data_IF_037379768950
#
_entry.id   IF_037379768950
#
_cell.length_a   1.000
_cell.length_b   1.000
_cell.length_c   1.000
_cell.angle_alpha   90.00
_cell.angle_beta   90.00
_cell.angle_gamma   90.00
#
_symmetry.space_group_name_H-M   'P 1'
#
loop_
_entity.id
_entity.type
_entity.pdbx_description
1 polymer ?
#
# COMPACT_ATOMS: atom_id res chain seq x y z
N UNK A 1 10.24 7.82 18.89
CA UNK A 1 9.07 9.23 18.13
C UNK A 1 7.80 9.00 17.66
N UNK A 2 7.21 10.11 18.28
CA UNK A 2 5.50 9.90 17.83
C UNK A 2 5.25 9.34 16.62
N UNK A 3 5.66 9.49 15.36
CA UNK A 3 5.19 9.12 13.92
C UNK A 3 6.68 8.32 13.11
N UNK A 4 7.73 7.56 13.99
CA UNK A 4 7.99 6.46 13.27
C UNK A 4 7.36 5.19 13.28
N UNK A 5 6.43 4.48 13.56
CA UNK A 5 5.70 3.40 13.82
C UNK A 5 4.14 3.74 13.48
N UNK A 6 3.40 2.93 12.67
CA UNK A 6 1.96 2.38 13.07
C UNK A 6 1.49 1.39 12.80
N UNK A 7 0.89 0.67 13.62
CA UNK A 7 0.41 -0.98 13.39
C UNK A 7 1.28 -1.88 13.17
N UNK A 8 3.03 -1.70 13.57
CA UNK A 8 3.98 -2.65 13.23
C UNK A 8 4.59 -2.77 14.57
N UNK A 9 5.05 -4.10 14.75
CA UNK A 9 5.26 -4.77 15.91
C UNK A 9 7.24 -4.67 15.94
N UNK A 10 7.80 -4.49 16.92
CA UNK A 10 9.11 -4.23 16.71
C UNK A 10 9.80 -5.21 15.89
N UNK A 11 9.20 -6.65 16.00
CA UNK A 11 10.11 -7.47 14.89
C UNK A 11 9.73 -7.28 13.46
N UNK A 12 8.75 -6.57 13.36
CA UNK A 12 8.19 -6.16 11.77
C UNK A 12 9.69 -4.77 11.52
N UNK A 13 9.42 -3.86 12.51
CA UNK A 13 10.33 -2.83 12.53
C UNK A 13 11.83 -3.00 11.83
N UNK A 14 12.37 -4.42 12.96
CA UNK A 14 13.70 -4.58 12.66
C UNK A 14 13.95 -5.58 11.46
N UNK A 15 12.99 -6.19 10.41
CA UNK A 15 12.92 -6.99 9.71
C UNK A 15 13.71 -6.46 8.26
N UNK A 16 14.23 -6.80 7.34
CA UNK A 16 14.93 -6.15 6.17
C UNK A 16 13.55 -6.48 5.65
N UNK A 17 13.10 -5.42 4.66
CA UNK A 17 12.41 -5.33 3.12
C UNK A 17 13.22 -4.98 1.55
N UNK A 18 12.58 -5.49 0.96
CA UNK A 18 13.20 -4.76 -0.48
C UNK A 18 12.83 -3.34 -0.79
N UNK A 19 14.13 -3.01 -0.90
CA UNK A 19 14.55 -1.80 -1.45
C UNK A 19 15.22 -0.44 0.03
N UNK A 20 15.22 -1.44 1.27
CA UNK A 20 16.29 -0.51 2.32
C UNK A 20 17.74 -0.52 1.96
N UNK A 21 18.14 -1.04 0.80
CA UNK A 21 19.73 -0.12 0.78
C UNK A 21 19.38 0.60 -0.51
N UNK A 22 18.35 1.41 -0.98
CA UNK A 22 18.11 2.52 -2.02
C UNK A 22 17.97 3.70 -1.77
N UNK A 23 17.97 3.70 -0.55
CA UNK A 23 18.43 5.24 0.52
C UNK A 23 19.42 5.09 1.95
N UNK A 24 20.34 4.72 1.52
CA UNK A 24 21.39 5.00 2.62
C UNK A 24 21.30 5.77 3.89
N UNK A 25 21.39 7.24 3.59
CA UNK A 25 21.24 8.25 4.08
C UNK A 25 19.67 8.92 4.45
N UNK A 26 18.59 8.08 5.11
CA UNK A 26 17.37 8.44 4.82
C UNK A 26 17.15 9.30 6.19
N UNK A 27 16.59 10.75 6.14
CA UNK A 27 16.02 11.36 7.29
C UNK A 27 14.84 11.16 8.31
N UNK A 28 14.56 9.84 7.44
CA UNK A 28 13.35 9.42 8.54
C UNK A 28 13.20 7.99 8.27
N UNK A 29 13.09 6.77 8.89
CA UNK A 29 12.64 5.65 8.62
C UNK A 29 11.71 5.48 9.11
N UNK A 30 10.11 4.60 8.79
CA UNK A 30 9.08 4.34 9.42
C UNK A 30 8.00 3.14 8.79
N UNK A 31 8.10 2.38 9.89
CA UNK A 31 6.92 1.54 9.50
C UNK A 31 5.61 1.32 9.61
N UNK A 32 4.94 1.46 8.35
CA UNK A 32 3.63 1.06 8.83
C UNK A 32 2.97 0.06 8.49
N UNK A 33 2.50 -1.15 9.32
CA UNK A 33 1.72 -2.24 9.13
C UNK A 33 0.42 -2.17 9.26
N UNK A 34 -0.46 -2.90 8.65
CA UNK A 34 -2.11 -3.30 8.74
C UNK A 34 -2.24 -4.95 8.55
N UNK A 35 -2.59 -5.78 9.74
CA UNK A 35 -2.41 -7.64 9.20
C UNK A 35 -4.06 -7.32 8.58
N UNK A 36 -3.83 -8.42 7.42
CA UNK A 36 -5.00 -8.84 6.58
C UNK A 36 -5.02 -9.82 7.08
N UNK A 37 -6.26 -10.43 7.41
CA UNK A 37 -6.98 -11.80 6.77
C UNK A 37 -7.21 -12.69 5.62
N UNK A 38 -6.05 -12.94 5.07
CA UNK A 38 -6.44 -13.36 3.52
C UNK A 38 -5.26 -13.53 3.06
N UNK A 39 -5.07 -14.42 2.32
CA UNK A 39 -3.56 -14.60 1.63
C UNK A 39 -3.04 -14.00 0.62
N UNK A 40 -1.73 -13.88 0.46
CA UNK A 40 -1.33 -12.56 -0.64
C UNK A 40 -2.19 -12.68 -1.56
N UNK A 41 -2.48 -13.64 -2.35
CA UNK A 41 -2.82 -13.72 -4.08
C UNK A 41 -4.22 -13.10 -3.78
N UNK A 42 -5.28 -12.66 -3.04
CA UNK A 42 -6.32 -11.95 -2.60
C UNK A 42 -5.91 -10.75 -2.32
N UNK A 43 -5.24 -10.61 -2.50
CA UNK A 43 -4.73 -8.99 -1.86
C UNK A 43 -3.90 -8.08 -2.77
N UNK A 44 -2.73 -8.98 -3.40
CA UNK A 44 -1.96 -8.40 -4.28
C UNK A 44 -2.88 -7.36 -5.54
N UNK A 45 -4.00 -8.17 -6.43
CA UNK A 45 -4.68 -7.98 -6.82
C UNK A 45 -5.55 -6.48 -6.90
N UNK A 46 -5.48 -5.90 -5.70
CA UNK A 46 -6.17 -4.88 -5.23
C UNK A 46 -5.16 -3.90 -5.49
N UNK A 47 -3.72 -3.93 -4.95
CA UNK A 47 -2.69 -3.39 -4.74
C UNK A 47 -2.33 -3.10 -6.37
N UNK A 48 -2.56 -4.21 -7.59
CA UNK A 48 -2.09 -3.91 -8.59
C UNK A 48 -2.64 -3.09 -9.42
N UNK A 49 -4.32 -3.26 -9.20
CA UNK A 49 -5.56 -2.14 -9.63
C UNK A 49 -5.11 -0.67 -9.19
N UNK A 50 -4.44 -0.50 -8.02
CA UNK A 50 -4.92 0.98 -7.51
C UNK A 50 -4.17 1.91 -8.76
N UNK A 51 -4.69 2.82 -8.34
CA UNK A 51 -4.23 4.37 -9.23
C UNK A 51 -5.42 5.31 -9.57
N UNK A 52 -5.01 6.37 -9.38
CA UNK A 52 -5.74 7.45 -10.81
C UNK A 52 -5.95 7.11 -11.91
N UNK A 53 -7.29 7.20 -11.89
CA UNK A 53 -7.74 6.71 -13.81
C UNK A 53 -8.24 5.26 -13.56
N UNK A 54 -7.69 4.33 -12.36
CA UNK A 54 -7.59 2.84 -12.58
C UNK A 54 -8.93 2.96 -11.38
N UNK A 55 -8.52 1.80 -10.35
CA UNK A 55 -9.30 1.17 -9.70
C UNK A 55 -9.92 2.27 -8.40
N UNK A 56 -8.97 3.60 -8.61
CA UNK A 56 -8.88 4.69 -6.77
C UNK A 56 -7.79 4.15 -6.34
N UNK A 57 -7.38 5.01 -5.46
CA UNK A 57 -6.70 5.07 -4.18
C UNK A 57 -7.48 4.32 -2.85
N UNK A 58 -8.17 3.74 -2.87
CA UNK A 58 -8.89 2.64 -1.55
C UNK A 58 -8.78 4.42 -0.17
N UNK A 59 -9.03 5.53 -0.59
CA UNK A 59 -8.41 6.08 0.55
C UNK A 59 -10.17 7.52 0.30
N UNK A 60 -9.79 8.66 0.81
CA UNK A 60 -10.81 9.57 0.60
C UNK A 60 -11.16 10.43 -1.06
N UNK A 61 -11.74 9.21 -1.28
CA UNK A 61 -11.81 9.65 -2.82
C UNK A 61 -12.31 11.19 -3.36
N UNK A 62 -13.18 12.09 -2.74
CA UNK A 62 -13.04 13.69 -2.64
C UNK A 62 -11.83 14.44 -3.04
N UNK A 63 -11.47 13.94 -2.25
CA UNK A 63 -9.46 14.14 -1.60
C UNK A 63 -8.53 13.97 -2.92
N UNK A 64 -8.54 12.65 -3.09
CA UNK A 64 -7.60 11.74 -3.83
C UNK A 64 -7.92 11.28 -5.18
N UNK A 65 -9.08 11.12 -5.41
CA UNK A 65 -9.55 10.58 -7.02
C UNK A 65 -11.02 11.48 -7.33
N UNK A 66 -10.93 13.07 -7.44
CA UNK A 66 -11.67 13.92 -7.98
C UNK A 66 -12.93 13.55 -7.80
N UNK A 67 -13.47 12.92 -6.85
CA UNK A 67 -14.84 12.63 -6.15
C UNK A 67 -15.51 11.25 -6.79
N UNK A 68 -14.46 10.52 -7.68
CA UNK A 68 -15.00 9.05 -7.96
C UNK A 68 -14.70 7.69 -7.48
N UNK A 69 -15.62 7.38 -7.38
CA UNK A 69 -15.41 6.02 -6.29
C UNK A 69 -14.67 4.83 -6.94
N UNK A 70 -13.74 4.72 -5.58
CA UNK A 70 -12.92 3.49 -5.59
C UNK A 70 -13.43 2.58 -6.45
N UNK A 71 -13.29 1.14 -6.54
CA UNK A 71 -13.81 0.28 -7.17
C UNK A 71 -14.15 -0.76 -6.20
N UNK A 72 -14.69 -1.35 -5.81
CA UNK A 72 -15.49 -2.70 -4.85
C UNK A 72 -15.07 -3.48 -5.51
N UNK A 73 -14.63 -3.77 -6.70
CA UNK A 73 -14.44 -5.10 -7.08
C UNK A 73 -12.96 -5.23 -8.10
N UNK A 74 -12.42 -6.29 -7.79
CA UNK A 74 -11.03 -6.99 -9.14
C UNK A 74 -11.38 -6.56 -10.42
N UNK A 75 -11.01 -6.01 -11.65
CA UNK A 75 -11.05 -5.70 -12.53
C UNK A 75 -9.93 -6.15 -13.19
N UNK A 76 -10.16 -7.00 -14.41
CA UNK A 76 -9.43 -7.94 -15.14
C UNK A 76 -8.16 -7.21 -16.17
N UNK A 77 -8.52 -5.93 -16.41
CA UNK A 77 -8.48 -4.87 -17.26
C UNK A 77 -6.98 -4.51 -16.96
N UNK A 78 -6.49 -4.53 -15.40
CA UNK A 78 -6.21 -3.67 -14.33
C UNK A 78 -5.08 -5.25 -14.00
N UNK A 79 -5.63 -6.41 -14.21
CA UNK A 79 -4.55 -7.12 -13.37
C UNK A 79 -2.87 -7.58 -14.60
N UNK A 80 -3.08 -7.52 -15.42
CA UNK A 80 -1.68 -7.68 -16.55
C UNK A 80 -0.93 -6.16 -16.69
N UNK A 81 -0.03 -6.53 -16.51
CA UNK A 81 1.62 -5.87 -16.48
C UNK A 81 1.90 -5.87 -17.79
N UNK A 82 2.04 -4.98 -18.19
CA UNK A 82 2.88 -4.49 -19.89
C UNK A 82 4.44 -4.67 -19.36
#
# INVERSE_FOLDING_TARGET
>A
MIFQFWGATPEEIDSPVVGDDICSDATLIATRSITISAPPQDVFPWLRQMGFGRAGWYSYDWLDNLGRKSATTIHEEWQIVK
#
